data_IF_781092952906
#
_entry.id   IF_781092952906
#
_cell.length_a   1.000
_cell.length_b   1.000
_cell.length_c   1.000
_cell.angle_alpha   90.00
_cell.angle_beta   90.00
_cell.angle_gamma   90.00
#
_symmetry.space_group_name_H-M   'P 1'
#
loop_
_entity.id
_entity.type
_entity.pdbx_description
1 polymer ?
#
# COMPACT_ATOMS: atom_id res chain seq x y z
N UNK A 1 -28.17 -55.68 -24.78
CA UNK A 1 -28.93 -54.88 -23.70
C UNK A 1 -27.88 -53.97 -23.68
N UNK A 2 -28.25 -52.69 -23.86
CA UNK A 2 -28.17 -51.27 -23.33
C UNK A 2 -26.20 -50.82 -22.67
N UNK A 3 -25.67 -50.02 -23.41
CA UNK A 3 -25.04 -49.03 -23.77
C UNK A 3 -24.56 -47.97 -22.15
N UNK A 4 -23.49 -47.15 -22.76
CA UNK A 4 -23.37 -46.14 -21.91
C UNK A 4 -22.56 -46.14 -20.29
N UNK A 5 -21.80 -45.28 -20.14
CA UNK A 5 -21.07 -44.21 -20.69
C UNK A 5 -19.74 -43.84 -19.89
N UNK A 6 -18.47 -43.15 -20.50
CA UNK A 6 -17.57 -42.69 -20.37
C UNK A 6 -17.23 -41.99 -19.11
N UNK A 7 -16.12 -41.72 -18.42
CA UNK A 7 -15.61 -40.70 -18.33
C UNK A 7 -13.70 -41.38 -18.38
N UNK A 8 -13.09 -40.79 -19.01
CA UNK A 8 -11.51 -40.57 -19.12
C UNK A 8 -11.05 -39.28 -18.25
N UNK A 9 -10.35 -39.73 -17.74
CA UNK A 9 -8.93 -39.16 -17.49
C UNK A 9 -7.38 -40.08 -17.32
N UNK A 10 -6.47 -40.15 -18.31
CA UNK A 10 -5.07 -40.70 -17.86
C UNK A 10 -4.26 -39.25 -18.15
N UNK A 11 -2.70 -39.23 -17.33
CA UNK A 11 -1.80 -38.66 -17.67
C UNK A 11 -1.52 -37.34 -16.97
N UNK A 12 -0.09 -37.39 -16.50
CA UNK A 12 0.83 -37.79 -16.27
C UNK A 12 1.60 -36.69 -15.18
N UNK A 13 2.63 -36.82 -14.80
CA UNK A 13 4.28 -36.00 -14.41
C UNK A 13 4.35 -34.89 -15.17
N UNK A 14 4.90 -33.55 -14.43
CA UNK A 14 6.02 -34.06 -13.66
C UNK A 14 5.79 -31.81 -12.94
N UNK A 15 6.10 -31.40 -11.95
CA UNK A 15 7.15 -30.58 -11.25
C UNK A 15 6.62 -30.06 -9.94
N UNK A 16 7.86 -30.23 -8.93
CA UNK A 16 7.71 -30.21 -7.50
C UNK A 16 7.22 -29.15 -6.77
N UNK A 17 6.54 -29.05 -6.02
CA UNK A 17 6.96 -28.27 -4.79
C UNK A 17 6.93 -28.60 -3.42
N UNK A 18 7.90 -28.94 -2.60
CA UNK A 18 7.78 -29.24 -1.13
C UNK A 18 7.04 -27.69 -0.43
N UNK A 19 5.92 -28.67 0.26
CA UNK A 19 5.68 -28.29 1.47
C UNK A 19 5.39 -29.81 2.62
N UNK A 20 6.36 -29.81 3.02
CA UNK A 20 6.59 -30.30 4.22
C UNK A 20 5.26 -30.03 5.45
N UNK A 21 4.58 -30.82 5.94
CA UNK A 21 4.15 -30.64 6.98
C UNK A 21 3.85 -31.76 7.73
N UNK A 22 4.86 -32.35 8.43
CA UNK A 22 4.67 -33.35 9.44
C UNK A 22 4.63 -33.14 11.07
N UNK A 23 3.41 -33.39 11.17
CA UNK A 23 2.72 -34.46 12.66
C UNK A 23 2.97 -34.71 13.64
N UNK A 24 1.88 -34.19 14.56
CA UNK A 24 2.29 -34.87 16.00
C UNK A 24 2.58 -36.28 16.24
N UNK A 25 3.12 -36.42 17.14
CA UNK A 25 3.07 -37.80 17.56
C UNK A 25 3.24 -37.76 19.23
N UNK A 26 2.19 -38.62 19.77
CA UNK A 26 1.80 -38.97 21.41
C UNK A 26 2.68 -40.11 21.50
N UNK A 27 3.55 -39.81 23.03
CA UNK A 27 4.11 -41.02 23.43
C UNK A 27 2.94 -41.38 24.80
N UNK A 28 2.37 -42.42 25.18
CA UNK A 28 1.80 -42.97 25.77
C UNK A 28 3.09 -43.60 26.92
N UNK A 29 2.82 -43.73 28.04
CA UNK A 29 3.61 -44.98 29.45
C UNK A 29 2.67 -44.76 30.32
N UNK A 30 2.46 -46.11 30.56
CA UNK A 30 2.00 -46.52 31.75
C UNK A 30 3.21 -47.45 33.07
N UNK A 31 2.72 -47.17 34.14
CA UNK A 31 2.91 -47.06 35.33
C UNK A 31 1.97 -47.74 36.66
N UNK A 32 1.73 -49.22 36.52
CA UNK A 32 1.64 -49.98 37.73
C UNK A 32 1.37 -49.80 38.59
N UNK A 33 0.28 -50.16 39.87
CA UNK A 33 -0.80 -50.10 40.78
C UNK A 33 0.03 -50.93 41.75
N UNK A 34 0.63 -50.79 42.57
CA UNK A 34 0.46 -51.52 43.79
C UNK A 34 0.25 -50.88 45.27
N UNK A 35 -0.60 -51.44 46.01
CA UNK A 35 -1.37 -51.11 47.11
C UNK A 35 -0.41 -51.34 47.95
N UNK A 36 -0.71 -50.08 49.09
CA UNK A 36 0.33 -50.00 50.23
C UNK A 36 -0.79 -49.25 51.12
N UNK A 37 -1.39 -49.89 52.29
CA UNK A 37 -2.41 -49.01 52.90
C UNK A 37 -1.78 -48.24 54.30
N UNK A 38 -1.56 -47.22 54.38
CA UNK A 38 -1.09 -46.54 55.84
C UNK A 38 -2.05 -45.25 56.38
N UNK A 39 -2.01 -45.70 57.42
CA UNK A 39 -2.87 -44.84 58.19
C UNK A 39 -2.81 -43.79 58.64
N UNK A 40 -4.17 -42.49 58.06
CA UNK A 40 -4.02 -41.14 58.36
C UNK A 40 -3.98 -41.00 59.97
N UNK A 41 -3.13 -39.47 60.04
CA UNK A 41 -3.02 -39.32 61.19
C UNK A 41 -2.72 -37.66 61.00
N UNK A 42 -3.53 -37.24 61.53
CA UNK A 42 -3.88 -35.86 61.50
C UNK A 42 -3.16 -35.07 62.12
N UNK A 43 -2.27 -34.21 61.88
CA UNK A 43 -1.90 -32.74 62.17
C UNK A 43 -2.01 -31.93 61.61
N UNK A 44 -2.37 -30.48 61.77
CA UNK A 44 -2.57 -28.93 61.52
C UNK A 44 -1.37 -28.15 61.59
N UNK A 45 -0.66 -28.14 60.56
CA UNK A 45 0.58 -27.04 60.61
C UNK A 45 1.05 -26.94 59.01
N UNK A 46 1.73 -25.54 58.78
CA UNK A 46 2.05 -24.56 58.19
C UNK A 46 1.60 -24.96 56.40
N UNK A 47 0.35 -24.04 56.58
CA UNK A 47 -0.07 -23.04 55.10
C UNK A 47 1.02 -21.88 55.57
N UNK A 48 2.25 -21.37 55.17
CA UNK A 48 2.90 -20.08 55.12
C UNK A 48 3.95 -20.03 54.71
N UNK A 49 3.92 -20.66 53.30
CA UNK A 49 4.94 -20.12 52.46
C UNK A 49 5.16 -20.03 50.99
N UNK A 50 3.68 -20.04 50.36
CA UNK A 50 3.67 -20.25 48.95
C UNK A 50 2.57 -19.31 48.70
N UNK A 51 2.79 -17.90 49.50
CA UNK A 51 1.50 -17.10 48.79
C UNK A 51 2.59 -15.50 48.24
N UNK A 52 3.96 -15.54 48.85
CA UNK A 52 4.48 -14.35 48.39
C UNK A 52 5.36 -14.88 46.75
N UNK A 53 5.50 -16.37 46.47
CA UNK A 53 6.24 -16.09 45.20
C UNK A 53 5.06 -15.93 44.23
N UNK A 54 3.72 -16.24 44.35
CA UNK A 54 2.84 -16.32 43.49
C UNK A 54 2.19 -14.90 42.89
N UNK A 55 2.18 -13.88 43.67
CA UNK A 55 2.33 -12.33 43.86
C UNK A 55 3.28 -11.69 43.38
N UNK A 56 4.69 -12.01 43.43
CA UNK A 56 5.51 -11.57 42.31
C UNK A 56 5.45 -11.99 41.15
N UNK A 57 5.52 -13.83 41.05
CA UNK A 57 5.54 -13.77 39.55
C UNK A 57 3.58 -12.62 38.48
N UNK A 58 2.87 -12.60 39.62
CA UNK A 58 1.23 -12.31 39.05
C UNK A 58 1.86 -10.66 38.70
N UNK A 59 2.71 -10.06 39.69
CA UNK A 59 3.10 -8.89 39.12
C UNK A 59 4.36 -8.64 38.12
N UNK A 60 5.07 -9.53 37.89
CA UNK A 60 5.59 -9.75 37.05
C UNK A 60 5.04 -9.76 35.42
N UNK A 61 3.69 -10.39 35.51
CA UNK A 61 2.85 -10.51 34.36
C UNK A 61 2.44 -9.44 33.94
N UNK A 62 2.15 -8.89 35.05
CA UNK A 62 0.95 -7.67 34.58
C UNK A 62 1.75 -6.40 34.55
N UNK A 63 2.82 -6.15 35.05
CA UNK A 63 4.07 -5.31 34.41
C UNK A 63 4.71 -5.87 32.68
N UNK A 64 4.95 -6.88 32.84
CA UNK A 64 5.06 -7.51 31.27
C UNK A 64 3.92 -7.51 30.06
N UNK A 65 2.63 -7.10 30.96
CA UNK A 65 1.88 -6.69 29.88
C UNK A 65 1.04 -5.68 30.02
N UNK A 66 1.90 -4.53 30.48
CA UNK A 66 2.14 -2.83 30.55
C UNK A 66 3.08 -2.75 29.75
N UNK A 67 4.22 -3.47 29.31
CA UNK A 67 5.07 -2.78 28.57
C UNK A 67 5.47 -3.76 27.18
N UNK A 68 4.19 -4.10 26.11
CA UNK A 68 4.84 -4.08 24.83
C UNK A 68 3.95 -3.05 24.92
N UNK A 69 5.13 -2.27 24.18
CA UNK A 69 5.00 -1.15 23.46
C UNK A 69 3.87 -1.50 21.94
N UNK A 70 3.18 -0.58 22.17
CA UNK A 70 2.32 -1.01 20.69
C UNK A 70 3.15 -0.39 19.80
N UNK A 71 4.40 -1.26 19.04
CA UNK A 71 4.68 -1.35 18.04
C UNK A 71 3.96 -1.23 16.81
N UNK A 72 3.62 -0.07 16.52
CA UNK A 72 3.50 0.07 15.37
C UNK A 72 4.17 -0.57 14.33
N UNK A 73 3.49 -1.34 13.50
CA UNK A 73 3.98 -1.94 13.04
C UNK A 73 4.78 -1.37 11.21
N UNK A 74 6.10 -1.37 11.12
CA UNK A 74 6.62 -0.62 10.52
C UNK A 74 6.08 -1.05 9.21
N UNK A 75 6.00 0.13 7.97
CA UNK A 75 5.36 -0.04 6.97
C UNK A 75 6.58 -1.32 6.01
N UNK A 76 5.83 -2.35 5.21
CA UNK A 76 6.85 -2.61 4.35
C UNK A 76 6.87 -2.48 2.63
N UNK A 77 5.83 -1.96 2.83
CA UNK A 77 5.92 -1.21 1.43
C UNK A 77 5.76 0.49 1.04
N UNK A 78 6.58 1.03 0.04
CA UNK A 78 5.70 2.38 -0.27
C UNK A 78 5.64 2.37 -1.58
N UNK A 79 4.64 3.20 -1.76
CA UNK A 79 3.74 3.15 -3.43
C UNK A 79 3.86 4.71 -3.58
N UNK A 80 4.56 4.69 -4.84
CA UNK A 80 5.19 6.46 -5.61
C UNK A 80 3.83 6.28 -6.56
N UNK A 81 2.77 7.25 -6.19
CA UNK A 81 2.05 7.51 -6.95
C UNK A 81 2.17 8.73 -7.77
N UNK A 82 1.38 8.46 -9.20
CA UNK A 82 1.54 9.53 -10.24
C UNK A 82 0.24 9.49 -10.55
N UNK A 83 -0.32 11.24 -10.82
CA UNK A 83 -1.57 11.11 -11.54
C UNK A 83 -1.06 11.89 -12.72
N UNK A 84 -2.47 11.83 -13.88
CA UNK A 84 -1.88 12.65 -15.37
C UNK A 84 -3.22 13.60 -14.89
N UNK A 85 -2.76 15.34 -15.00
CA UNK A 85 -3.73 16.20 -14.83
C UNK A 85 -4.63 16.31 -15.28
N UNK A 86 -5.01 16.17 -16.31
CA UNK A 86 -6.26 16.54 -17.45
C UNK A 86 -6.89 15.49 -17.03
N UNK A 87 -7.25 14.64 -16.77
CA UNK A 87 -8.39 13.55 -16.27
C UNK A 87 -8.33 13.70 -14.56
N UNK A 88 -6.92 14.46 -13.34
CA UNK A 88 -7.91 14.70 -12.61
C UNK A 88 -8.60 16.38 -12.50
N UNK A 89 -7.93 17.22 -13.50
CA UNK A 89 -9.15 18.30 -13.39
C UNK A 89 -10.41 18.14 -14.47
N UNK A 90 -10.26 17.34 -15.15
CA UNK A 90 -11.76 17.18 -15.91
C UNK A 90 -13.12 16.72 -14.83
N UNK A 91 -12.14 15.94 -13.70
CA UNK A 91 -13.09 15.44 -12.68
C UNK A 91 -13.08 16.06 -11.53
N UNK A 92 -12.60 17.27 -11.25
CA UNK A 92 -12.52 17.64 -10.25
C UNK A 92 -12.48 19.40 -10.53
N UNK A 93 -13.28 19.45 -11.94
CA UNK A 93 -13.30 20.79 -12.46
C UNK A 93 -12.27 22.39 -11.90
N UNK A 94 -11.19 21.45 -12.49
CA UNK A 94 -9.65 22.81 -12.67
C UNK A 94 -9.34 23.07 -13.77
N UNK A 95 -8.17 23.97 -13.58
CA UNK A 95 -7.26 24.12 -15.20
C UNK A 95 -6.16 23.44 -15.17
N UNK A 96 -5.99 22.56 -16.57
CA UNK A 96 -4.85 21.99 -16.37
C UNK A 96 -3.89 22.98 -16.71
N UNK A 97 -2.55 22.25 -16.25
CA UNK A 97 -1.68 23.66 -16.39
C UNK A 97 -0.32 22.22 -17.07
N UNK A 98 -0.20 21.18 -16.72
CA UNK A 98 1.15 20.44 -16.91
C UNK A 98 1.33 19.14 -17.80
N UNK A 99 2.10 19.51 -18.86
CA UNK A 99 1.96 18.17 -20.22
C UNK A 99 2.51 16.65 -19.83
N UNK A 100 2.78 16.06 -18.27
CA UNK A 100 3.58 15.76 -18.15
C UNK A 100 2.87 14.89 -16.95
N UNK A 101 3.19 13.96 -16.49
CA UNK A 101 2.42 13.42 -15.16
C UNK A 101 2.97 13.72 -14.22
N UNK A 102 2.26 14.14 -12.76
CA UNK A 102 3.16 14.65 -11.51
C UNK A 102 2.62 13.83 -10.81
N UNK A 103 3.38 13.80 -9.48
CA UNK A 103 3.57 13.38 -8.27
C UNK A 103 2.03 13.56 -7.62
N UNK A 104 1.27 12.64 -7.12
CA UNK A 104 0.42 12.89 -6.14
C UNK A 104 0.70 12.46 -4.54
N UNK A 105 1.79 11.36 -4.36
CA UNK A 105 2.23 11.34 -3.18
C UNK A 105 2.92 9.75 -3.07
N UNK A 106 3.68 10.04 -1.89
CA UNK A 106 4.62 8.75 -1.52
C UNK A 106 3.91 7.83 -0.26
N UNK A 107 3.20 7.07 -0.46
CA UNK A 107 2.26 6.63 0.67
C UNK A 107 2.91 5.12 0.95
N UNK A 108 3.55 5.24 2.43
CA UNK A 108 3.47 4.16 3.36
C UNK A 108 2.55 3.37 3.49
N UNK A 109 2.19 1.05 3.03
CA UNK A 109 1.11 0.89 2.80
C UNK A 109 0.33 0.57 4.40
N UNK A 110 0.91 1.15 5.73
CA UNK A 110 0.34 1.01 6.53
C UNK A 110 0.46 2.42 7.62
N UNK A 111 -0.54 2.74 8.59
CA UNK A 111 -0.30 3.97 9.14
C UNK A 111 -1.30 5.09 8.44
N UNK A 112 -1.60 6.16 9.12
CA UNK A 112 -2.25 7.08 8.39
C UNK A 112 -2.25 8.45 9.55
N UNK A 113 -1.77 9.29 9.58
CA UNK A 113 -1.46 10.83 10.65
C UNK A 113 -0.71 10.00 11.80
N UNK A 114 0.47 9.36 11.23
CA UNK A 114 1.13 8.63 12.44
C UNK A 114 1.59 9.61 13.09
N UNK A 115 2.20 10.73 13.04
CA UNK A 115 2.46 12.01 14.06
C UNK A 115 1.56 13.39 13.84
N UNK A 116 0.48 14.09 14.93
CA UNK A 116 -0.20 14.66 14.84
C UNK A 116 0.54 16.07 15.54
N UNK A 117 1.84 15.96 15.91
CA UNK A 117 2.74 17.09 16.86
C UNK A 117 3.79 17.30 15.92
N UNK A 118 3.95 16.59 14.62
CA UNK A 118 4.86 16.78 13.69
C UNK A 118 4.02 17.65 12.59
N UNK A 119 3.77 18.99 12.69
CA UNK A 119 3.52 19.65 11.52
C UNK A 119 4.10 20.07 10.82
N UNK A 120 4.07 20.29 9.28
CA UNK A 120 4.41 20.54 8.44
C UNK A 120 4.90 21.72 8.33
N UNK A 121 6.55 22.22 7.90
CA UNK A 121 6.96 22.82 7.75
C UNK A 121 8.06 23.59 6.98
N UNK A 122 7.45 24.99 6.16
CA UNK A 122 7.48 24.98 4.67
C UNK A 122 9.29 25.25 4.60
N UNK A 123 9.83 25.86 5.78
CA UNK A 123 11.05 25.79 5.81
C UNK A 123 12.41 25.21 5.88
N UNK A 124 11.47 23.65 6.11
CA UNK A 124 12.20 22.50 6.00
C UNK A 124 12.99 21.94 4.36
N UNK A 125 12.12 22.54 3.78
CA UNK A 125 12.01 21.99 2.19
C UNK A 125 11.76 23.26 1.24
N UNK A 126 12.36 24.47 1.72
CA UNK A 126 12.45 25.53 0.94
C UNK A 126 13.66 25.25 -0.19
N UNK A 127 14.68 24.73 -0.42
CA UNK A 127 15.35 24.81 -1.50
C UNK A 127 14.88 23.21 -2.22
N UNK A 128 14.14 22.34 -1.84
CA UNK A 128 13.22 21.56 -2.98
C UNK A 128 11.91 22.37 -3.33
N UNK A 129 11.72 23.69 -2.78
CA UNK A 129 10.57 24.05 -3.58
C UNK A 129 10.58 24.43 -5.25
N UNK A 130 11.31 24.81 -5.87
CA UNK A 130 11.41 24.93 -7.10
C UNK A 130 11.10 23.28 -8.01
N UNK A 131 11.36 22.23 -7.58
CA UNK A 131 10.98 21.07 -7.57
C UNK A 131 9.80 20.51 -7.83
N UNK A 132 9.38 20.94 -6.11
CA UNK A 132 8.30 20.70 -5.90
C UNK A 132 7.17 21.13 -6.99
N UNK A 133 7.01 22.70 -7.00
CA UNK A 133 6.37 23.33 -7.64
C UNK A 133 5.87 22.84 -9.61
N UNK A 134 6.79 22.11 -9.38
CA UNK A 134 6.88 21.45 -11.27
C UNK A 134 6.82 20.43 -11.03
N UNK A 135 6.89 19.09 -10.41
CA UNK A 135 6.71 17.72 -10.36
C UNK A 135 5.73 17.09 -9.06
N UNK A 136 5.58 18.07 -8.09
CA UNK A 136 4.65 17.74 -7.11
C UNK A 136 3.13 18.97 -7.00
N UNK A 137 2.71 19.66 -7.92
CA UNK A 137 1.89 20.86 -7.65
C UNK A 137 0.43 20.39 -7.32
N UNK A 138 0.12 21.16 -6.28
CA UNK A 138 -1.68 20.99 -6.06
C UNK A 138 -1.89 21.67 -7.03
N UNK A 139 -2.69 20.27 -8.25
CA UNK A 139 -3.54 20.64 -9.05
C UNK A 139 -4.66 21.67 -9.10
N UNK A 140 -5.75 21.79 -8.00
CA UNK A 140 -6.45 22.75 -7.64
C UNK A 140 -6.10 24.08 -7.28
N UNK A 141 -4.82 24.03 -6.69
CA UNK A 141 -4.46 26.07 -6.20
C UNK A 141 -2.98 25.61 -6.41
N UNK A 142 -2.36 25.74 -7.70
CA UNK A 142 -0.44 25.19 -7.92
C UNK A 142 0.24 25.92 -6.95
N UNK A 143 -0.53 27.65 -6.51
CA UNK A 143 0.49 28.40 -5.49
C UNK A 143 0.59 27.28 -3.95
N UNK A 144 -0.56 27.01 -3.63
CA UNK A 144 -1.07 26.74 -2.18
C UNK A 144 0.39 25.07 -1.87
N UNK A 145 0.74 25.69 -0.85
CA UNK A 145 1.52 24.65 0.02
C UNK A 145 0.50 23.40 0.89
N UNK A 146 -0.85 24.16 0.82
CA UNK A 146 -1.58 22.92 1.25
C UNK A 146 -1.63 21.66 0.95
N UNK A 147 -1.22 20.72 -0.25
CA UNK A 147 -1.25 19.65 -0.50
C UNK A 147 -0.21 18.81 -0.11
N UNK A 148 1.01 19.51 0.49
CA UNK A 148 2.34 19.21 0.75
C UNK A 148 2.12 18.94 2.21
N UNK A 149 1.15 20.01 3.02
CA UNK A 149 1.05 19.66 4.00
C UNK A 149 0.46 18.69 4.62
N UNK A 150 -0.79 18.75 3.86
CA UNK A 150 -1.35 17.31 3.92
C UNK A 150 -1.14 15.74 3.49
N UNK A 151 -0.05 15.66 2.83
CA UNK A 151 0.80 14.26 1.94
C UNK A 151 1.62 14.02 3.29
N UNK A 152 1.90 15.68 3.96
CA UNK A 152 3.30 15.21 4.66
C UNK A 152 3.01 14.53 5.81
N UNK A 153 0.95 15.18 6.35
CA UNK A 153 0.76 14.84 7.54
C UNK A 153 0.18 13.33 7.75
N UNK A 154 -0.88 12.69 6.28
CA UNK A 154 -1.68 11.98 6.44
C UNK A 154 -0.73 11.01 5.79
N UNK A 155 0.90 10.81 5.37
CA UNK A 155 1.52 9.99 4.83
C UNK A 155 2.92 10.16 5.59
N UNK A 156 3.42 11.25 5.13
CA UNK A 156 4.74 11.20 5.20
C UNK A 156 5.43 10.90 6.74
N UNK A 157 4.63 11.37 7.85
CA UNK A 157 4.82 11.40 8.90
C UNK A 157 5.08 9.41 9.44
N UNK A 158 4.37 8.97 8.86
CA UNK A 158 4.35 7.35 9.04
C UNK A 158 5.44 6.48 7.73
N UNK A 159 5.86 7.20 8.08
CA UNK A 159 7.58 6.38 6.36
C UNK A 159 8.57 6.76 7.34
N UNK A 160 8.79 7.52 8.54
CA UNK A 160 9.64 7.89 9.85
C UNK A 160 10.71 6.68 10.11
N UNK A 161 10.32 5.38 10.24
CA UNK A 161 10.74 4.09 9.97
C UNK A 161 12.26 3.88 9.21
N UNK A 162 12.10 4.74 8.31
CA UNK A 162 13.67 4.23 7.70
C UNK A 162 14.23 5.38 7.61
N UNK A 163 15.72 5.37 7.48
CA UNK A 163 16.56 6.52 8.09
C UNK A 163 16.79 7.32 6.72
N UNK A 164 16.44 6.80 5.84
CA UNK A 164 16.26 8.20 4.11
C UNK A 164 14.86 8.82 4.40
N UNK A 165 13.81 8.31 5.07
CA UNK A 165 12.72 8.93 4.99
C UNK A 165 12.59 10.04 6.60
N UNK A 166 13.38 9.62 7.23
CA UNK A 166 12.88 10.23 9.01
C UNK A 166 13.06 11.56 9.19
N UNK A 167 12.85 12.13 7.99
CA UNK A 167 12.30 13.61 8.22
C UNK A 167 11.56 14.51 7.35
N UNK A 168 11.35 15.54 7.39
CA UNK A 168 9.98 15.99 6.70
C UNK A 168 10.22 16.55 5.17
N UNK A 169 12.08 17.14 5.06
CA UNK A 169 13.15 16.87 3.85
C UNK A 169 13.52 15.73 3.07
N UNK A 170 13.70 14.57 3.97
CA UNK A 170 14.45 13.20 3.06
C UNK A 170 13.29 12.91 2.57
N UNK A 171 11.98 13.27 2.99
CA UNK A 171 10.67 12.72 2.36
C UNK A 171 10.02 13.22 1.27
N UNK A 172 9.99 14.86 1.42
CA UNK A 172 9.84 15.32 -0.05
C UNK A 172 11.54 14.84 -0.93
N UNK A 173 12.13 14.84 -0.41
CA UNK A 173 13.72 14.58 -1.35
C UNK A 173 14.00 13.25 -2.48
N UNK A 174 12.95 12.26 -1.48
CA UNK A 174 13.06 10.80 -1.86
C UNK A 174 12.05 10.61 -2.52
N UNK A 175 10.80 11.47 -2.22
CA UNK A 175 9.98 11.25 -3.53
C UNK A 175 10.52 11.99 -5.16
N UNK A 176 10.54 12.89 -4.79
CA UNK A 176 11.18 13.92 -6.23
C UNK A 176 12.47 12.86 -6.81
N UNK A 177 13.38 12.16 -5.98
CA UNK A 177 14.14 11.30 -6.28
C UNK A 177 13.55 10.31 -7.03
N UNK A 178 12.55 9.65 -6.96
CA UNK A 178 12.04 8.49 -7.42
C UNK A 178 11.44 8.79 -8.46
N UNK A 179 10.77 9.95 -8.22
CA UNK A 179 10.07 10.77 -9.64
C UNK A 179 10.61 10.76 -10.76
N UNK A 180 11.77 11.31 -10.95
CA UNK A 180 12.77 11.25 -11.27
C UNK A 180 13.53 9.84 -11.96
N UNK A 181 13.66 9.14 -11.25
CA UNK A 181 14.30 7.66 -11.42
C UNK A 181 13.31 7.29 -12.24
N UNK A 182 11.58 7.02 -12.11
CA UNK A 182 10.81 6.12 -12.17
C UNK A 182 10.48 7.04 -14.19
N UNK A 183 10.47 8.09 -13.84
CA UNK A 183 10.29 9.15 -15.28
C UNK A 183 9.23 8.69 -15.98
N UNK A 184 7.69 8.17 -15.62
CA UNK A 184 6.46 7.13 -16.40
C UNK A 184 6.28 8.02 -17.77
N UNK A 185 6.85 9.34 -17.74
CA UNK A 185 6.09 10.33 -18.97
C UNK A 185 7.09 9.75 -19.82
N UNK A 186 8.70 10.20 -19.96
CA UNK A 186 9.49 9.42 -21.11
C UNK A 186 9.05 8.10 -21.08
N UNK A 187 8.95 7.24 -20.22
CA UNK A 187 8.61 5.86 -20.37
C UNK A 187 7.57 5.48 -21.28
N UNK A 188 6.57 6.10 -21.16
CA UNK A 188 5.26 5.97 -22.14
C UNK A 188 5.38 6.59 -23.60
N UNK A 189 6.00 7.67 -23.31
CA UNK A 189 6.28 8.54 -25.04
C UNK A 189 6.94 7.56 -25.48
N UNK A 190 8.58 7.09 -25.35
CA UNK A 190 9.32 6.21 -25.73
C UNK A 190 8.59 4.77 -26.23
N UNK A 191 7.97 4.62 -25.85
CA UNK A 191 7.18 3.17 -25.96
C UNK A 191 5.81 3.63 -27.41
N UNK A 192 5.67 4.92 -27.54
CA UNK A 192 4.83 5.23 -28.52
C UNK A 192 3.33 6.03 -27.99
N UNK A 193 3.37 5.58 -26.47
CA UNK A 193 1.79 5.78 -25.35
C UNK A 193 2.06 7.22 -25.16
N UNK A 194 1.52 8.14 -26.21
CA UNK A 194 1.60 9.77 -25.58
C UNK A 194 -0.14 10.06 -25.89
N UNK A 195 -0.54 11.17 -25.01
CA UNK A 195 -2.07 11.37 -24.79
C UNK A 195 -2.68 11.58 -26.60
N UNK A 196 -3.49 10.91 -26.77
CA UNK A 196 -4.22 10.58 -27.91
C UNK A 196 -5.85 11.06 -28.17
N UNK A 197 -6.05 11.12 -29.21
CA UNK A 197 -7.58 10.59 -29.47
C UNK A 197 -8.31 9.22 -29.47
N UNK A 198 -6.68 8.45 -29.65
CA UNK A 198 -7.14 6.75 -29.87
C UNK A 198 -6.70 6.49 -28.69
N UNK A 199 -7.69 4.88 -28.48
CA UNK A 199 -7.63 4.75 -27.44
C UNK A 199 -6.19 3.11 -27.40
N UNK A 200 -6.00 3.29 -25.93
CA UNK A 200 -5.15 1.92 -25.93
C UNK A 200 -5.48 0.75 -25.61
N UNK A 201 -4.90 -0.65 -25.51
CA UNK A 201 -5.08 -1.58 -24.73
C UNK A 201 -4.81 -1.26 -23.66
N UNK A 202 -5.46 -1.75 -22.66
CA UNK A 202 -4.37 -1.75 -21.04
C UNK A 202 -3.56 -2.28 -20.83
N UNK A 203 -3.31 -3.72 -21.76
CA UNK A 203 -2.00 -4.36 -22.09
C UNK A 203 -1.08 -3.75 -22.11
N UNK A 204 -1.27 -2.77 -23.24
CA UNK A 204 0.14 -2.21 -24.03
C UNK A 204 0.55 -1.46 -22.90
N UNK A 205 -0.23 -0.56 -21.95
CA UNK A 205 0.25 0.51 -20.88
C UNK A 205 0.58 -0.22 -19.72
N UNK A 206 0.12 -1.29 -19.14
CA UNK A 206 0.84 -2.10 -18.18
C UNK A 206 2.26 -3.38 -18.54
N UNK A 207 1.98 -3.43 -19.80
CA UNK A 207 3.77 -4.08 -20.09
C UNK A 207 4.44 -3.13 -20.19
N UNK A 208 4.37 -2.03 -20.83
CA UNK A 208 5.31 -0.80 -21.18
C UNK A 208 5.56 -0.60 -19.32
N UNK A 209 5.04 -0.27 -18.84
CA UNK A 209 5.31 0.53 -17.45
C UNK A 209 6.26 -0.87 -16.64
N UNK A 210 5.65 -2.34 -16.46
CA UNK A 210 6.39 -3.58 -16.11
C UNK A 210 7.69 -4.02 -16.83
N UNK A 211 7.96 -3.54 -18.42
CA UNK A 211 9.32 -3.96 -18.46
C UNK A 211 9.93 -2.59 -18.39
N UNK A 212 9.61 -2.03 -18.71
CA UNK A 212 10.72 -0.77 -17.97
C UNK A 212 10.85 -0.65 -16.60
N UNK A 213 10.60 -0.83 -15.79
CA UNK A 213 10.70 -0.74 -14.12
C UNK A 213 10.27 -1.77 -13.33
N UNK A 214 10.73 -3.32 -14.08
CA UNK A 214 10.82 -4.59 -13.63
C UNK A 214 9.51 -4.99 -12.38
N UNK A 215 8.87 -4.28 -12.37
CA UNK A 215 7.61 -4.65 -11.34
C UNK A 215 6.19 -4.27 -11.88
N UNK A 216 5.20 -4.97 -11.37
CA UNK A 216 3.91 -4.63 -12.11
C UNK A 216 3.25 -3.82 -11.33
N UNK A 217 2.95 -2.35 -11.94
CA UNK A 217 2.44 -1.03 -11.36
C UNK A 217 0.63 -1.37 -11.08
N UNK A 218 0.29 -0.62 -10.70
CA UNK A 218 -1.58 -0.21 -10.32
C UNK A 218 -1.94 0.84 -11.11
N UNK A 219 -2.12 0.22 -12.30
CA UNK A 219 -3.17 1.61 -13.18
C UNK A 219 -4.38 1.67 -12.57
N UNK A 220 -4.88 3.13 -12.41
CA UNK A 220 -6.17 3.48 -11.82
C UNK A 220 -6.78 4.39 -13.37
N UNK A 221 -7.91 4.15 -13.00
CA UNK A 221 -8.88 4.72 -14.50
C UNK A 221 -9.91 5.67 -13.46
N UNK A 222 -10.90 6.39 -14.22
CA UNK A 222 -11.83 6.94 -14.34
C UNK A 222 -12.72 6.49 -15.15
N UNK A 223 -14.74 6.69 -15.09
CA UNK A 223 -15.31 6.14 -15.92
C UNK A 223 -15.40 7.53 -17.06
N UNK A 224 -15.56 6.99 -17.96
CA UNK A 224 -15.69 7.65 -19.68
C UNK A 224 -16.80 8.47 -19.23
N UNK A 225 -17.60 9.75 -19.57
CA UNK A 225 -18.65 10.38 -19.40
C UNK A 225 -19.06 10.52 -20.46
N UNK A 226 -18.51 9.82 -21.81
CA UNK A 226 -19.14 9.69 -23.59
C UNK A 226 -19.42 8.43 -23.65
N UNK A 227 -20.46 7.73 -22.48
CA UNK A 227 -21.02 6.58 -22.98
C UNK A 227 -20.74 5.77 -23.47
N UNK A 228 -19.15 5.44 -23.78
CA UNK A 228 -18.44 5.11 -25.03
C UNK A 228 -18.15 3.57 -23.69
N UNK A 229 -17.56 2.58 -23.93
CA UNK A 229 -16.95 1.45 -23.03
C UNK A 229 -15.77 1.40 -23.05
N UNK A 230 -15.21 2.40 -22.62
CA UNK A 230 -13.67 2.79 -22.50
C UNK A 230 -13.76 3.64 -20.97
N UNK A 231 -12.19 3.67 -20.50
CA UNK A 231 -11.91 3.96 -19.40
C UNK A 231 -11.29 5.07 -19.30
N UNK A 232 -10.78 5.87 -18.68
CA UNK A 232 -9.85 7.45 -18.87
C UNK A 232 -8.64 6.83 -17.51
N UNK A 233 -7.77 6.59 -18.55
CA UNK A 233 -6.27 6.79 -17.80
C UNK A 233 -6.03 7.75 -16.92
N UNK A 234 -5.71 7.82 -15.60
CA UNK A 234 -5.75 8.46 -14.81
C UNK A 234 -4.69 8.77 -13.57
N UNK A 235 -4.50 7.74 -12.80
CA UNK A 235 -3.53 7.33 -11.52
C UNK A 235 -2.24 5.85 -12.04
N UNK A 236 -0.98 6.42 -11.99
CA UNK A 236 -0.18 5.25 -11.98
C UNK A 236 0.56 4.69 -10.22
N UNK A 237 0.41 3.48 -10.06
CA UNK A 237 1.31 3.57 -8.54
C UNK A 237 2.37 2.38 -8.95
N UNK A 238 3.62 2.90 -8.73
CA UNK A 238 4.42 2.31 -8.49
C UNK A 238 5.42 1.52 -6.90
N UNK A 239 4.98 0.25 -6.79
CA UNK A 239 5.45 0.09 -5.60
C UNK A 239 6.65 -0.25 -4.99
N UNK A 240 7.47 -0.06 -3.65
CA UNK A 240 8.87 -0.06 -3.49
C UNK A 240 8.90 -0.65 -2.32
N UNK A 241 10.09 -1.77 -2.15
CA UNK A 241 10.40 -2.21 -0.75
C UNK A 241 10.76 -1.18 -0.11
N UNK A 242 11.76 -1.15 1.42
CA UNK A 242 11.69 -0.82 2.47
C UNK A 242 13.43 0.77 1.84
N UNK A 243 13.62 -0.79 0.85
CA UNK A 243 14.77 -0.45 0.34
C UNK A 243 14.92 0.57 -0.93
N UNK A 244 13.87 0.78 -1.59
CA UNK A 244 13.17 1.29 -2.89
C UNK A 244 13.92 0.67 -3.92
N UNK A 245 13.49 -0.82 -3.95
CA UNK A 245 13.91 -1.48 -4.67
C UNK A 245 11.69 -1.69 -5.71
N UNK A 246 11.58 -1.59 -6.89
CA UNK A 246 10.38 -2.16 -7.45
C UNK A 246 10.30 -3.28 -7.16
N UNK A 247 9.37 -3.63 -6.23
CA UNK A 247 7.91 -4.71 -5.80
C UNK A 247 6.92 -4.73 -6.87
N UNK A 248 5.77 -5.56 -7.12
CA UNK A 248 4.43 -5.83 -7.95
C UNK A 248 3.49 -4.69 -6.58
N UNK A 249 2.48 -4.18 -7.35
CA UNK A 249 1.43 -3.37 -6.52
C UNK A 249 0.65 -4.74 -6.13
N UNK A 250 0.50 -6.06 -6.07
CA UNK A 250 -0.08 -6.70 -6.02
C UNK A 250 -0.83 -6.65 -4.37
N UNK A 251 -1.77 -7.25 -4.31
CA UNK A 251 -2.82 -6.91 -3.18
C UNK A 251 -2.16 -8.11 -1.50
N UNK A 252 -1.48 -7.57 -1.25
CA UNK A 252 -1.35 -7.95 -0.29
C UNK A 252 -2.58 -8.14 1.01
N UNK A 253 -2.72 -9.16 1.99
CA UNK A 253 -4.08 -9.39 2.75
C UNK A 253 -3.70 -7.30 3.65
N UNK A 254 -2.89 -6.89 3.75
CA UNK A 254 -2.41 -5.82 4.56
C UNK A 254 -3.06 -5.20 4.36
N UNK A 255 -2.84 -4.49 2.57
CA UNK A 255 -3.78 -3.58 2.04
C UNK A 255 -5.23 -3.31 1.96
N UNK A 256 -5.93 -4.31 2.06
CA UNK A 256 -7.08 -4.89 2.47
C UNK A 256 -7.82 -4.21 3.66
N UNK A 257 -7.32 -3.80 4.96
CA UNK A 257 -7.13 -3.34 6.14
C UNK A 257 -7.08 -1.99 5.67
N UNK A 258 -5.85 -1.35 4.86
CA UNK A 258 -6.00 0.69 4.95
C UNK A 258 -7.10 0.99 4.17
N UNK A 259 -7.52 0.60 3.53
CA UNK A 259 -8.77 0.74 2.66
C UNK A 259 -9.58 0.90 3.66
N UNK A 260 -10.12 -0.32 4.38
CA UNK A 260 -11.18 -0.28 5.57
C UNK A 260 -11.45 1.09 6.34
N UNK A 261 -9.62 1.78 6.65
CA UNK A 261 -9.97 2.34 7.53
C UNK A 261 -9.48 4.28 6.69
N UNK A 262 -9.57 4.01 5.19
CA UNK A 262 -9.59 5.20 4.77
C UNK A 262 -11.33 5.08 4.39
N UNK A 263 -11.63 4.51 3.78
CA UNK A 263 -13.55 4.48 3.81
C UNK A 263 -14.38 4.52 4.96
N UNK A 264 -13.50 4.50 6.50
CA UNK A 264 -14.14 4.44 8.22
C UNK A 264 -14.10 6.05 8.09
N UNK A 265 -12.78 6.71 7.51
CA UNK A 265 -12.49 8.21 7.77
C UNK A 265 -12.98 8.98 7.40
N UNK A 266 -13.35 8.54 5.62
CA UNK A 266 -13.52 9.65 4.93
C UNK A 266 -15.17 10.11 5.04
N UNK A 267 -15.56 9.78 5.91
CA UNK A 267 -17.06 10.16 6.05
C UNK A 267 -17.13 12.00 5.99
N UNK A 268 -16.00 12.42 5.41
CA UNK A 268 -16.57 13.89 4.86
C UNK A 268 -15.60 14.29 3.78
N UNK A 269 -15.01 13.07 3.19
CA UNK A 269 -14.41 13.25 1.42
C UNK A 269 -15.30 12.57 0.56
N UNK A 270 -15.94 13.27 -0.59
CA UNK A 270 -16.31 12.18 -1.90
C UNK A 270 -15.48 10.93 -1.87
N UNK A 271 -16.02 9.53 -1.92
CA UNK A 271 -15.02 8.57 -2.92
C UNK A 271 -14.32 9.10 -4.09
N UNK A 272 -12.83 8.78 -4.14
CA UNK A 272 -11.87 9.36 -5.32
C UNK A 272 -12.80 8.33 -6.57
N UNK A 273 -13.01 9.03 -7.55
CA UNK A 273 -13.42 8.64 -9.22
C UNK A 273 -12.41 7.67 -9.54
N UNK A 274 -11.60 7.66 -9.08
CA UNK A 274 -10.58 6.47 -9.34
C UNK A 274 -10.30 5.34 -8.77
N UNK A 275 -10.90 4.22 -9.96
CA UNK A 275 -10.66 2.70 -9.43
C UNK A 275 -9.53 2.02 -10.50
N UNK A 276 -9.39 0.94 -9.83
CA UNK A 276 -8.67 -0.10 -10.82
C UNK A 276 -8.96 -0.01 -12.29
N UNK A 277 -8.15 0.43 -13.45
CA UNK A 277 -8.44 -0.08 -14.65
C UNK A 277 -9.02 -1.44 -15.19
N UNK A 278 -10.12 -1.71 -15.59
CA UNK A 278 -10.24 -3.19 -16.15
C UNK A 278 -9.63 -3.56 -17.69
N UNK A 279 -9.06 -4.45 -17.11
CA UNK A 279 -8.22 -5.65 -18.44
C UNK A 279 -8.99 -5.50 -19.87
N UNK A 280 -10.01 -5.91 -19.65
CA UNK A 280 -10.80 -5.65 -21.07
C UNK A 280 -11.51 -4.95 -21.53
N UNK A 281 -11.08 -3.62 -20.97
CA UNK A 281 -11.64 -1.57 -21.50
C UNK A 281 -10.42 -1.49 -22.23
N UNK A 282 -10.84 -0.76 -22.84
CA UNK A 282 -9.93 0.05 -23.73
C UNK A 282 -9.56 1.72 -22.94
N UNK A 283 -8.26 2.23 -22.80
CA UNK A 283 -7.79 2.97 -21.91
C UNK A 283 -8.17 4.22 -22.70
N UNK A 284 -8.09 5.10 -22.58
CA UNK A 284 -8.53 6.63 -23.36
C UNK A 284 -7.66 7.48 -22.84
N UNK A 285 -6.46 7.58 -23.05
CA UNK A 285 -5.61 9.06 -22.74
C UNK A 285 -5.40 10.50 -22.90
N UNK A 286 -6.25 10.74 -22.32
CA UNK A 286 -6.96 12.17 -22.59
C UNK A 286 -5.42 13.38 -23.20
N UNK A 287 -5.38 13.87 -23.63
CA UNK A 287 -4.95 14.60 -24.90
C UNK A 287 -5.04 15.52 -23.95
N UNK A 288 -3.70 17.07 -23.34
CA UNK A 288 -3.95 17.61 -22.96
C UNK A 288 -4.59 19.23 -23.69
N UNK A 289 -6.08 19.78 -23.06
CA UNK A 289 -6.66 21.25 -23.77
C UNK A 289 -5.77 22.13 -23.27
N UNK A 290 -5.45 23.14 -23.99
CA UNK A 290 -5.19 24.34 -23.85
C UNK A 290 -6.36 25.43 -24.00
N UNK A 291 -6.81 25.35 -22.11
CA UNK A 291 -8.20 26.56 -22.49
C UNK A 291 -7.40 27.37 -23.10
N UNK A 292 -8.15 27.83 -24.42
CA UNK A 292 -8.23 29.20 -25.37
C UNK A 292 -8.47 29.91 -24.77
N UNK A 293 -7.48 31.24 -23.99
CA UNK A 293 -8.19 32.27 -23.39
C UNK A 293 -9.53 33.09 -24.22
N UNK A 294 -10.46 32.63 -24.29
CA UNK A 294 -11.72 33.75 -24.16
C UNK A 294 -11.09 35.14 -24.51
N UNK A 295 -10.59 35.84 -25.27
CA UNK A 295 -10.58 37.17 -25.39
C UNK A 295 -11.42 37.90 -25.16
#
# INVERSE_FOLDING_TARGET
>A
MTTFARALTRCEYIYSDLCCVATCCESKQEVVVSGARHKANDNPAKTGFKMRAIALVTLLFLAYGLVTPFYLQPWSKITLTLHWPQTFCETAHCKQHFKYWTLHGLWPNTGMNCNNTWKFNMSEIQDLKPDMDKYWPNLLHPTSVQFWSYEWHKHGTCATSVESLNSQHKYFSKALELYKQFDLTNTLKNAGIEPSEQNYQFDDIERCIWQHFGAQPKIQCVASTKGEHVQVLGQVEICLNRDFMPIACEKSKEDLWSRVNDVLLNRFSAPSPFHVCDFGTPVHYPVVTENKTRH
#
